data_IF_100899278654
#
_entry.id   IF_100899278654
#
_cell.length_a   1.000
_cell.length_b   1.000
_cell.length_c   1.000
_cell.angle_alpha   90.00
_cell.angle_beta   90.00
_cell.angle_gamma   90.00
#
_symmetry.space_group_name_H-M   'P 1'
#
loop_
_entity.id
_entity.type
_entity.pdbx_description
1 polymer ?
#
# COMPACT_ATOMS: atom_id res chain seq x y z
N UNK A 1 -1.85 10.49 5.03
CA UNK A 1 -2.80 11.26 3.90
C UNK A 1 -4.34 11.15 4.14
N UNK A 2 -4.82 11.87 3.19
CA UNK A 2 -6.62 11.75 3.24
C UNK A 2 -6.73 9.78 3.67
N UNK A 3 -7.65 9.70 3.80
CA UNK A 3 -8.50 8.06 4.76
C UNK A 3 -9.00 7.90 3.54
N UNK A 4 -9.31 8.51 2.30
CA UNK A 4 -10.35 7.89 0.88
C UNK A 4 -9.41 7.71 0.00
N UNK A 5 -8.06 8.25 0.07
CA UNK A 5 -6.91 7.44 -0.49
C UNK A 5 -6.10 6.83 0.11
N UNK A 6 -5.57 6.57 1.03
CA UNK A 6 -5.26 5.43 2.09
C UNK A 6 -6.28 4.12 1.70
N UNK A 7 -7.27 4.14 1.66
CA UNK A 7 -8.51 3.11 0.93
C UNK A 7 -8.26 2.66 -0.39
N UNK A 8 -7.95 2.86 -1.16
CA UNK A 8 -7.49 3.54 -2.27
C UNK A 8 -6.32 2.52 -2.97
N UNK A 9 -5.37 2.95 -1.86
CA UNK A 9 -4.28 1.74 -1.80
C UNK A 9 -3.80 0.58 -1.25
N UNK A 10 -4.50 0.79 -0.14
CA UNK A 10 -4.94 -0.50 0.52
C UNK A 10 -5.64 -1.71 -0.62
N UNK A 11 -6.81 -1.29 -1.08
CA UNK A 11 -7.39 -2.29 -2.33
C UNK A 11 -6.07 -2.27 -3.66
N UNK A 12 -5.49 -1.43 -4.12
CA UNK A 12 -4.74 -1.65 -5.05
C UNK A 12 -3.45 -2.84 -4.62
N UNK A 13 -3.06 -2.37 -3.50
CA UNK A 13 -2.33 -3.25 -2.88
C UNK A 13 -2.62 -4.79 -3.13
N UNK A 14 -3.50 -5.23 -2.38
CA UNK A 14 -3.99 -6.23 -1.66
C UNK A 14 -4.59 -7.16 -3.31
N UNK A 15 -4.84 -6.07 -4.26
CA UNK A 15 -4.85 -6.68 -5.40
C UNK A 15 -3.92 -6.87 -6.15
N UNK A 16 -2.54 -6.48 -6.46
CA UNK A 16 -1.75 -6.48 -6.53
C UNK A 16 -0.83 -7.30 -5.99
N UNK A 17 -1.37 -7.95 -4.73
CA UNK A 17 -0.55 -9.21 -3.93
C UNK A 17 -0.76 -10.24 -4.58
N UNK A 18 -1.78 -10.34 -4.50
CA UNK A 18 -3.47 -11.49 -5.22
C UNK A 18 -2.94 -11.60 -6.52
N UNK A 19 -2.99 -11.09 -7.53
CA UNK A 19 -2.49 -11.28 -8.94
C UNK A 19 -0.90 -11.17 -9.08
N UNK A 20 0.02 -10.60 -8.93
CA UNK A 20 1.83 -10.62 -9.06
C UNK A 20 2.18 -11.40 -7.81
N UNK A 21 1.63 -12.05 -6.99
CA UNK A 21 1.93 -12.48 -6.10
C UNK A 21 3.47 -11.96 -5.40
N UNK A 22 3.31 -10.20 -5.15
CA UNK A 22 4.43 -9.81 -4.77
C UNK A 22 3.97 -8.90 -3.57
N UNK A 23 4.78 -9.03 -2.72
CA UNK A 23 4.89 -8.32 -1.23
C UNK A 23 4.22 -7.37 -1.29
N UNK A 24 3.39 -6.47 0.17
CA UNK A 24 2.87 -5.43 -0.16
C UNK A 24 4.32 -4.20 -0.04
N UNK A 25 5.84 -4.60 0.34
CA UNK A 25 6.43 -3.98 0.46
C UNK A 25 7.40 -3.53 -0.90
N UNK A 26 7.73 -4.71 -1.78
CA UNK A 26 7.42 -4.58 -2.91
C UNK A 26 6.87 -3.58 -3.95
N UNK A 27 5.12 -3.77 -3.56
CA UNK A 27 4.73 -2.12 -4.51
C UNK A 27 4.80 -1.53 -4.12
N UNK A 28 4.86 -1.44 -2.41
CA UNK A 28 5.02 0.64 -2.25
C UNK A 28 6.20 1.21 -2.56
N UNK A 29 7.24 -0.14 -3.28
CA UNK A 29 8.46 0.67 -3.99
C UNK A 29 8.11 1.04 -5.28
N UNK A 30 7.22 0.85 -5.84
CA UNK A 30 7.02 1.26 -7.21
C UNK A 30 6.49 2.56 -6.92
N UNK A 31 5.88 3.10 -5.73
CA UNK A 31 5.96 4.69 -5.79
C UNK A 31 6.48 5.53 -5.11
N UNK A 32 7.67 6.02 -5.43
CA UNK A 32 8.86 6.62 -4.68
C UNK A 32 8.62 8.41 -4.26
N UNK A 33 7.00 8.55 -4.34
CA UNK A 33 6.12 9.82 -3.85
C UNK A 33 5.76 9.61 -2.83
N UNK A 34 5.34 8.56 -2.67
CA UNK A 34 4.91 8.26 -0.81
C UNK A 34 5.93 8.23 -0.39
N UNK A 35 5.71 9.31 1.08
CA UNK A 35 6.84 9.52 2.12
C UNK A 35 6.52 8.13 2.85
N UNK A 36 7.55 7.59 3.69
CA UNK A 36 7.80 6.50 4.56
C UNK A 36 6.39 6.39 5.92
N UNK A 37 6.19 7.76 6.11
CA UNK A 37 5.13 7.66 7.23
C UNK A 37 3.64 7.44 6.51
N UNK A 38 3.55 7.66 5.09
CA UNK A 38 2.39 7.22 4.38
C UNK A 38 2.31 5.87 3.72
N UNK A 39 3.62 4.92 3.26
CA UNK A 39 4.01 3.92 3.79
C UNK A 39 3.77 3.11 4.80
N UNK A 40 4.33 3.80 5.98
CA UNK A 40 3.85 2.66 7.02
C UNK A 40 2.09 2.73 7.55
N UNK A 41 1.19 3.69 7.07
CA UNK A 41 -0.15 3.84 7.31
C UNK A 41 -0.61 2.88 6.64
N UNK A 42 0.06 2.61 5.29
CA UNK A 42 -0.62 1.78 4.46
C UNK A 42 -0.22 0.02 4.96
N UNK A 43 0.78 0.20 5.16
CA UNK A 43 1.08 -1.20 6.01
C UNK A 43 0.55 -1.84 7.00
N UNK A 44 0.35 -0.65 8.36
CA UNK A 44 -0.57 -0.96 8.97
C UNK A 44 -1.97 -0.95 8.74
N UNK A 45 -2.44 -0.93 7.85
CA UNK A 45 -3.67 -0.90 7.45
C UNK A 45 -3.85 -2.32 6.34
N UNK A 46 -3.14 -2.83 6.28
CA UNK A 46 -2.79 -4.29 5.67
C UNK A 46 -2.88 -5.10 6.59
N UNK A 47 -2.19 -5.00 8.15
CA UNK A 47 -2.37 -5.92 8.52
C UNK A 47 -3.56 -5.99 9.79
N UNK A 48 -4.60 -5.27 9.54
CA UNK A 48 -5.94 -5.08 10.39
C UNK A 48 -7.27 -6.03 10.19
#
# INVERSE_FOLDING_TARGET
MLEAIKNIFVRVIQRRMAEEGKTAEEILNDYPKLTDEEKTEILSALQR
#
